data_IF_494020185377
#
_entry.id   IF_494020185377
#
_cell.length_a   1.000
_cell.length_b   1.000
_cell.length_c   1.000
_cell.angle_alpha   90.00
_cell.angle_beta   90.00
_cell.angle_gamma   90.00
#
_symmetry.space_group_name_H-M   'P 1'
#
loop_
_entity.id
_entity.type
_entity.pdbx_description
1 polymer ?
#
# COMPACT_ATOMS: atom_id res chain seq x y z
N UNK A 1 -18.56 9.85 -29.45
CA UNK A 1 -17.48 10.00 -28.84
C UNK A 1 -18.04 10.08 -27.13
N UNK A 2 -17.77 8.91 -26.42
CA UNK A 2 -17.91 9.36 -24.78
C UNK A 2 -17.52 10.47 -24.28
N UNK A 3 -18.13 11.06 -23.56
CA UNK A 3 -17.53 12.07 -22.56
C UNK A 3 -16.31 11.58 -21.72
N UNK A 4 -15.01 11.88 -21.35
CA UNK A 4 -14.20 11.68 -20.59
C UNK A 4 -14.43 12.09 -19.30
N UNK A 5 -15.66 10.84 -18.80
CA UNK A 5 -16.06 10.84 -17.59
C UNK A 5 -15.63 10.49 -16.34
N UNK A 6 -15.50 11.00 -15.16
CA UNK A 6 -14.23 10.48 -14.05
C UNK A 6 -14.78 9.20 -14.12
N UNK A 7 -13.94 8.28 -13.73
CA UNK A 7 -14.52 6.91 -13.16
C UNK A 7 -15.31 6.74 -12.12
N UNK A 8 -16.97 6.07 -12.78
CA UNK A 8 -17.37 5.89 -11.60
C UNK A 8 -17.05 5.42 -10.17
N UNK A 9 -17.58 5.91 -9.21
CA UNK A 9 -16.47 6.16 -7.54
C UNK A 9 -16.91 5.53 -7.14
N UNK A 10 -17.09 4.45 -5.93
CA UNK A 10 -17.56 3.67 -5.34
C UNK A 10 -17.30 4.10 -3.61
N UNK A 11 -18.20 4.72 -2.46
CA UNK A 11 -17.55 4.96 -1.81
C UNK A 11 -17.76 5.09 -0.51
N UNK A 12 -16.90 4.18 0.30
CA UNK A 12 -16.74 3.18 1.53
C UNK A 12 -16.75 4.20 2.71
N UNK A 13 -17.91 3.63 3.67
CA UNK A 13 -18.03 4.33 4.75
C UNK A 13 -18.59 3.39 5.72
N UNK A 14 -18.46 3.74 7.08
CA UNK A 14 -18.79 3.14 8.29
C UNK A 14 -19.85 2.37 8.36
N UNK A 15 -20.96 2.99 7.54
CA UNK A 15 -22.30 2.13 7.34
C UNK A 15 -22.15 0.99 6.54
N UNK A 16 -20.77 1.05 5.30
CA UNK A 16 -21.04 0.70 4.44
C UNK A 16 -20.41 -1.39 4.69
N UNK A 17 -21.40 -2.00 4.03
CA UNK A 17 -21.30 -3.98 4.14
C UNK A 17 -19.91 -4.03 4.39
N UNK A 18 -19.56 -4.67 5.46
CA UNK A 18 -18.34 -5.47 5.59
C UNK A 18 -17.70 -6.31 4.20
N UNK A 19 -18.46 -7.21 3.69
CA UNK A 19 -18.16 -7.72 1.92
C UNK A 19 -18.78 -7.08 1.21
N UNK A 20 -18.14 -6.74 -0.41
CA UNK A 20 -18.28 -5.68 -0.73
C UNK A 20 -17.96 -6.53 -2.45
N UNK A 21 -18.48 -7.30 -2.51
CA UNK A 21 -19.06 -8.05 -4.20
C UNK A 21 -19.71 -7.28 -5.71
N UNK A 22 -19.56 -7.59 -6.44
CA UNK A 22 -19.83 -7.20 -7.81
C UNK A 22 -21.35 -6.79 -7.54
N UNK A 23 -22.01 -7.92 -7.47
CA UNK A 23 -23.50 -7.94 -7.08
C UNK A 23 -24.12 -6.99 -5.69
N UNK A 24 -23.19 -6.99 -4.47
CA UNK A 24 -23.85 -6.63 -3.20
C UNK A 24 -23.64 -4.69 -3.32
N UNK A 25 -22.39 -4.13 -3.95
CA UNK A 25 -21.87 -3.08 -4.15
C UNK A 25 -21.50 -2.64 -5.82
N UNK A 26 -22.02 -3.19 -6.62
CA UNK A 26 -22.01 -2.52 -7.65
C UNK A 26 -21.06 -2.52 -8.52
N UNK A 27 -19.64 -2.93 -7.77
CA UNK A 27 -18.08 -2.54 -8.25
C UNK A 27 -17.91 -3.42 -9.81
N UNK A 28 -17.35 -2.70 -10.46
CA UNK A 28 -16.70 -3.59 -12.06
C UNK A 28 -15.63 -2.61 -11.87
N UNK A 29 -14.26 -3.42 -13.03
CA UNK A 29 -13.05 -3.27 -13.37
C UNK A 29 -12.73 -2.03 -13.45
N UNK A 30 -14.00 -0.93 -13.53
CA UNK A 30 -13.70 0.56 -14.22
C UNK A 30 -14.07 1.37 -12.67
N UNK A 31 -14.44 1.07 -11.57
CA UNK A 31 -14.49 1.56 -10.75
C UNK A 31 -12.96 2.15 -9.26
N UNK A 32 -13.37 3.61 -8.97
CA UNK A 32 -12.88 3.74 -8.43
C UNK A 32 -13.25 3.33 -6.85
N UNK A 33 -12.47 2.74 -5.83
CA UNK A 33 -12.75 2.63 -4.20
C UNK A 33 -12.17 3.35 -3.74
N UNK A 34 -13.21 4.03 -3.21
CA UNK A 34 -12.39 5.55 -2.12
C UNK A 34 -12.86 5.43 -0.59
N UNK A 35 -12.00 5.32 -0.10
CA UNK A 35 -12.09 5.07 1.79
C UNK A 35 -11.56 6.41 2.09
N UNK A 36 -12.76 7.75 1.94
CA UNK A 36 -11.98 9.02 2.48
C UNK A 36 -12.94 9.61 3.83
N UNK A 37 -12.03 10.47 4.60
CA UNK A 37 -12.84 10.95 5.84
C UNK A 37 -13.20 9.77 6.45
N UNK A 38 -13.06 8.53 6.80
CA UNK A 38 -13.61 7.62 7.54
C UNK A 38 -12.98 6.95 8.50
N UNK A 39 -13.19 7.34 9.77
CA UNK A 39 -12.99 6.34 10.85
C UNK A 39 -13.43 5.14 11.08
N UNK A 40 -12.89 3.92 10.92
CA UNK A 40 -12.97 2.54 10.25
C UNK A 40 -13.86 1.83 11.40
N UNK A 41 -13.38 2.15 12.88
CA UNK A 41 -13.99 2.15 14.00
C UNK A 41 -13.67 0.62 14.30
N UNK A 42 -12.43 0.45 14.11
CA UNK A 42 -11.25 -0.77 13.63
C UNK A 42 -12.32 -1.76 13.25
N UNK A 43 -12.58 -1.70 11.82
CA UNK A 43 -13.73 -2.66 11.47
C UNK A 43 -12.68 -3.09 10.15
N UNK A 44 -12.79 -4.36 9.73
CA UNK A 44 -12.28 -4.74 8.35
C UNK A 44 -13.74 -4.77 7.01
N UNK A 45 -12.84 -4.23 5.79
CA UNK A 45 -14.00 -4.59 4.48
C UNK A 45 -13.03 -5.46 3.54
N UNK A 46 -13.94 -6.54 3.35
CA UNK A 46 -13.40 -7.47 2.37
C UNK A 46 -13.39 -6.89 0.84
N UNK A 47 -13.33 -6.60 -0.13
CA UNK A 47 -13.39 -6.54 -2.26
C UNK A 47 -13.01 -7.68 -2.62
N UNK A 48 -13.78 -8.60 -2.67
CA UNK A 48 -13.64 -9.44 -3.81
C UNK A 48 -13.76 -8.93 -5.10
N UNK A 49 -14.17 -7.57 -5.13
CA UNK A 49 -14.82 -7.35 -6.52
C UNK A 49 -13.36 -6.98 -7.44
N UNK A 50 -12.97 -6.95 -8.96
CA UNK A 50 -12.06 -6.24 -9.14
C UNK A 50 -12.69 -4.79 -9.76
N UNK A 51 -11.50 -3.99 -9.18
CA UNK A 51 -11.51 -2.72 -9.15
C UNK A 51 -10.12 -1.76 -9.55
N UNK A 52 -10.90 -0.67 -10.35
CA UNK A 52 -9.48 -0.16 -11.54
C UNK A 52 -8.13 0.71 -10.55
N UNK A 53 -8.71 1.28 -9.58
CA UNK A 53 -8.62 1.97 -8.33
C UNK A 53 -8.54 1.51 -7.11
N UNK A 54 -7.95 1.93 -6.17
CA UNK A 54 -8.11 2.08 -4.69
C UNK A 54 -7.45 3.24 -4.06
N UNK A 55 -8.38 4.60 -3.22
CA UNK A 55 -8.14 5.44 -3.00
C UNK A 55 -8.13 5.43 -1.39
N UNK A 56 -7.40 5.80 -0.61
CA UNK A 56 -7.59 5.74 0.92
C UNK A 56 -7.12 7.48 1.24
N UNK A 57 -7.90 8.03 1.90
CA UNK A 57 -7.21 9.49 2.02
C UNK A 57 -7.78 9.58 3.55
N UNK A 58 -7.08 10.44 4.17
CA UNK A 58 -7.73 11.09 5.55
C UNK A 58 -8.77 10.03 6.68
N UNK A 59 -7.76 8.82 6.84
CA UNK A 59 -9.11 7.28 6.83
C UNK A 59 -8.07 6.49 8.06
N UNK A 60 -8.79 6.90 8.97
CA UNK A 60 -8.10 5.72 10.25
C UNK A 60 -9.21 4.63 11.04
N UNK A 61 -8.13 3.34 11.49
CA UNK A 61 -8.36 2.42 12.27
C UNK A 61 -9.57 1.43 11.30
N UNK A 62 -8.63 0.81 10.16
CA UNK A 62 -9.48 -0.02 9.40
C UNK A 62 -8.35 -1.15 8.71
N UNK A 63 -9.22 -1.86 8.65
CA UNK A 63 -8.76 -3.25 7.88
C UNK A 63 -9.02 -3.33 5.92
N UNK A 64 -8.66 -2.87 5.29
CA UNK A 64 -9.11 -2.63 4.34
C UNK A 64 -8.84 -4.47 2.86
N UNK A 65 -8.94 -5.37 3.06
CA UNK A 65 -8.79 -6.30 2.17
C UNK A 65 -9.46 -6.26 0.66
N UNK A 66 -8.12 -6.80 -0.10
CA UNK A 66 -8.53 -6.04 -1.35
C UNK A 66 -8.32 -8.24 -1.97
N UNK A 67 -9.34 -8.92 -1.99
CA UNK A 67 -8.89 -9.93 -2.34
C UNK A 67 -9.69 -10.49 -4.12
N UNK A 68 -10.02 -9.50 -4.80
CA UNK A 68 -10.49 -8.78 -5.92
C UNK A 68 -8.99 -8.30 -6.63
N UNK A 69 -9.11 -8.31 -8.06
CA UNK A 69 -7.92 -8.11 -8.57
C UNK A 69 -8.14 -6.63 -8.92
N UNK A 70 -6.97 -6.00 -8.79
CA UNK A 70 -6.39 -4.16 -9.39
C UNK A 70 -6.28 -4.07 -10.49
N UNK A 71 -6.68 -3.97 -11.28
CA UNK A 71 -6.11 -4.00 -12.65
C UNK A 71 -5.32 -3.05 -13.18
N UNK A 72 -5.32 -2.45 -13.24
CA UNK A 72 -4.85 -1.42 -14.21
C UNK A 72 -4.19 -0.16 -13.72
N UNK A 73 -4.17 0.75 -12.22
CA UNK A 73 -4.23 2.41 -12.11
C UNK A 73 -3.53 2.26 -10.57
N UNK A 74 -3.79 1.95 -9.05
CA UNK A 74 -2.73 2.50 -8.43
C UNK A 74 -3.89 2.11 -7.08
N UNK A 75 -3.22 1.39 -6.03
CA UNK A 75 -3.84 1.53 -4.30
C UNK A 75 -2.78 2.76 -4.18
N UNK A 76 -3.62 4.20 -3.47
CA UNK A 76 -3.14 5.18 -2.80
C UNK A 76 -3.69 5.25 -1.74
N UNK A 77 -2.77 5.50 -0.59
CA UNK A 77 -2.41 5.95 0.93
C UNK A 77 -1.75 7.22 1.00
N UNK A 78 -2.78 8.23 1.58
CA UNK A 78 -2.34 9.27 2.26
C UNK A 78 -2.94 10.09 3.40
N UNK A 79 -2.63 10.42 4.17
CA UNK A 79 -3.19 11.11 5.60
C UNK A 79 -4.07 9.58 6.58
N UNK A 80 -3.23 8.89 6.93
CA UNK A 80 -4.16 8.09 7.05
C UNK A 80 -2.99 7.39 8.69
N UNK A 81 -4.07 6.11 9.42
CA UNK A 81 -3.91 6.51 10.64
C UNK A 81 -4.25 5.11 11.17
N UNK A 82 -3.60 4.46 11.35
CA UNK A 82 -4.00 3.10 11.94
C UNK A 82 -4.63 2.06 11.06
N UNK A 83 -4.22 1.97 9.96
CA UNK A 83 -4.48 1.42 8.32
C UNK A 83 -3.92 -0.13 8.22
N UNK A 84 -4.42 -1.21 8.36
CA UNK A 84 -3.59 -2.63 7.21
C UNK A 84 -4.61 -2.61 6.18
N UNK A 85 -3.66 -2.47 5.19
CA UNK A 85 -3.98 -3.53 3.67
C UNK A 85 -3.40 -4.69 3.51
N UNK A 86 -4.43 -5.64 3.08
CA UNK A 86 -4.27 -6.74 2.76
C UNK A 86 -4.62 -7.16 0.96
N UNK A 87 -3.14 -7.77 0.22
CA UNK A 87 -3.69 -8.29 -0.56
C UNK A 87 -3.49 -9.55 -1.31
N UNK A 88 -4.56 -9.95 -1.74
CA UNK A 88 -4.71 -11.24 -2.47
C UNK A 88 -5.75 -12.17 -1.40
N UNK A 89 -6.18 -13.44 -1.87
CA UNK A 89 -7.42 -14.12 -1.01
C UNK A 89 -6.61 -14.39 0.07
N UNK A 90 -7.48 -14.68 1.16
CA UNK A 90 -7.07 -15.46 2.54
C UNK A 90 -6.44 -16.73 2.52
N UNK A 91 -7.08 -17.80 1.43
CA UNK A 91 -7.12 -18.79 1.04
C UNK A 91 -6.44 -19.05 -0.52
N UNK A 92 -5.39 -18.88 -0.98
CA UNK A 92 -4.97 -19.49 -2.31
C UNK A 92 -4.22 -20.56 -2.34
N UNK A 93 -4.85 -21.65 -2.42
CA UNK A 93 -4.28 -23.09 -2.11
C UNK A 93 -3.26 -23.30 -3.02
N UNK A 94 -1.76 -23.66 -2.67
CA UNK A 94 -1.11 -23.91 -3.65
C UNK A 94 -1.50 -25.10 -4.78
N UNK A 95 -1.69 -24.77 -5.93
CA UNK A 95 -2.59 -24.98 -6.98
C UNK A 95 -2.54 -26.73 -7.07
N UNK A 96 -3.93 -26.68 -6.80
CA UNK A 96 -4.52 -28.09 -6.84
C UNK A 96 -5.02 -28.09 -8.11
N UNK A 97 -4.68 -28.81 -9.26
CA UNK A 97 -4.73 -28.90 -10.59
C UNK A 97 -6.21 -29.52 -11.02
N UNK A 98 -7.42 -28.13 -10.99
CA UNK A 98 -8.50 -28.64 -11.91
C UNK A 98 -9.31 -27.09 -11.53
N UNK A 99 -9.37 -26.84 -13.01
CA UNK A 99 -10.12 -25.35 -13.26
C UNK A 99 -9.03 -24.19 -13.63
N UNK A 100 -8.42 -23.73 -14.57
CA UNK A 100 -7.54 -22.91 -15.09
C UNK A 100 -7.47 -21.24 -14.33
N UNK A 101 -6.95 -21.59 -12.59
CA UNK A 101 -6.74 -20.84 -11.78
C UNK A 101 -5.83 -19.55 -12.74
N UNK A 102 -6.73 -18.26 -13.44
CA UNK A 102 -5.60 -17.80 -14.03
C UNK A 102 -4.86 -17.15 -12.99
N UNK A 103 -3.37 -17.03 -13.34
CA UNK A 103 -1.87 -16.55 -12.08
C UNK A 103 -2.38 -15.79 -11.80
N UNK A 104 -1.82 -15.46 -10.52
CA UNK A 104 -1.62 -14.63 -9.36
C UNK A 104 -1.24 -13.26 -10.38
N UNK A 105 -1.90 -11.99 -10.07
CA UNK A 105 -1.45 -11.39 -10.96
C UNK A 105 -0.87 -10.20 -9.83
N UNK A 106 0.04 -9.43 -9.73
CA UNK A 106 0.89 -8.61 -9.05
C UNK A 106 -0.01 -7.16 -9.18
N UNK A 107 -0.26 -6.58 -7.99
CA UNK A 107 -0.75 -5.02 -7.58
C UNK A 107 0.14 -4.73 -8.56
N UNK A 108 -0.60 -3.81 -9.54
CA UNK A 108 0.47 -2.96 -10.18
C UNK A 108 0.79 -2.01 -10.06
N UNK A 109 0.29 -0.66 -9.06
CA UNK A 109 1.24 0.22 -8.00
C UNK A 109 0.93 0.51 -6.52
N UNK A 110 1.53 0.29 -5.67
CA UNK A 110 0.66 0.82 -4.63
C UNK A 110 1.90 1.89 -4.10
N UNK A 111 1.04 3.38 -4.07
CA UNK A 111 1.43 4.44 -3.81
C UNK A 111 1.48 4.84 -1.83
N UNK A 112 2.39 5.11 -1.63
CA UNK A 112 2.47 5.92 0.02
C UNK A 112 3.15 6.41 0.06
N UNK A 113 2.19 8.00 0.14
CA UNK A 113 2.54 9.08 0.55
C UNK A 113 2.02 9.89 2.00
N UNK A 114 3.35 10.55 2.36
CA UNK A 114 3.07 10.91 3.99
C UNK A 114 1.88 12.18 3.94
N UNK A 115 0.97 12.48 5.53
CA UNK A 115 1.85 11.46 6.48
C UNK A 115 1.08 10.22 6.78
N UNK A 116 1.41 9.04 6.76
CA UNK A 116 1.52 7.69 7.08
C UNK A 116 1.81 7.53 8.89
N UNK A 117 1.15 7.30 9.67
CA UNK A 117 1.11 7.02 11.24
C UNK A 117 0.65 5.40 11.01
N UNK A 118 1.22 4.41 11.69
CA UNK A 118 0.95 2.91 11.99
C UNK A 118 0.36 2.65 10.52
N UNK A 119 0.60 1.95 9.60
CA UNK A 119 0.23 1.63 8.28
C UNK A 119 0.95 0.54 8.09
N UNK A 120 0.31 -0.83 8.12
CA UNK A 120 0.33 -2.07 7.69
C UNK A 120 0.56 -2.58 6.33
N UNK A 121 0.70 -3.20 5.50
CA UNK A 121 0.70 -3.42 3.98
C UNK A 121 1.34 -5.26 4.31
N UNK A 122 0.13 -6.12 3.92
CA UNK A 122 0.73 -6.96 3.71
C UNK A 122 0.12 -8.04 2.71
N UNK A 123 0.53 -9.38 2.07
CA UNK A 123 0.15 -9.95 0.98
C UNK A 123 0.17 -10.79 1.35
N UNK A 124 -0.80 -11.89 0.71
CA UNK A 124 -0.77 -13.04 0.56
C UNK A 124 0.16 -14.15 0.33
N UNK A 125 0.85 -13.68 -0.75
CA UNK A 125 2.52 -14.41 -1.05
C UNK A 125 2.83 -13.30 -2.23
N UNK A 126 4.05 -13.38 -1.83
CA UNK A 126 5.08 -12.43 -2.49
C UNK A 126 4.80 -12.20 -4.40
N UNK A 127 4.18 -13.09 -4.80
CA UNK A 127 4.02 -12.85 -6.35
C UNK A 127 2.66 -11.70 -6.42
N UNK A 128 2.21 -11.29 -5.18
CA UNK A 128 0.80 -10.32 -5.15
C UNK A 128 1.66 -8.79 -5.06
N UNK A 129 2.73 -8.86 -4.53
CA UNK A 129 3.93 -7.73 -4.58
C UNK A 129 4.04 -6.86 -6.10
N UNK A 130 3.08 -6.04 -5.97
CA UNK A 130 3.52 -4.94 -7.21
C UNK A 130 4.73 -3.91 -6.98
N UNK A 131 4.56 -2.71 -7.91
CA UNK A 131 5.46 -1.61 -7.60
C UNK A 131 4.83 -0.90 -6.56
N UNK A 132 5.67 -0.92 -5.66
CA UNK A 132 5.82 -0.28 -4.44
C UNK A 132 6.57 0.99 -4.85
N UNK A 133 5.44 2.52 -4.20
CA UNK A 133 6.17 3.76 -4.09
C UNK A 133 5.95 4.53 -3.10
N UNK A 134 7.27 5.22 -2.27
CA UNK A 134 7.14 5.74 -1.60
C UNK A 134 7.65 7.33 -1.05
N UNK A 135 7.39 8.36 -0.85
CA UNK A 135 7.92 9.59 -1.54
C UNK A 135 8.16 10.11 0.37
N UNK A 136 9.39 9.79 0.54
CA UNK A 136 10.03 10.00 1.79
C UNK A 136 9.86 11.93 1.56
N UNK A 137 8.96 12.30 2.33
CA UNK A 137 9.39 14.13 1.78
C UNK A 137 9.56 14.67 3.46
N UNK A 138 11.15 15.21 3.43
CA UNK A 138 11.34 15.93 4.42
C UNK A 138 10.56 16.90 4.99
N UNK A 139 10.15 17.06 6.00
CA UNK A 139 9.43 18.08 6.54
C UNK A 139 9.02 17.97 8.55
N UNK A 140 8.63 19.10 8.53
CA UNK A 140 8.57 19.38 9.73
C UNK A 140 6.99 18.60 10.59
N UNK A 141 7.33 18.16 11.95
CA UNK A 141 6.08 17.77 12.81
C UNK A 141 5.41 18.80 13.51
N UNK A 142 4.34 18.73 14.29
CA UNK A 142 3.45 19.67 14.77
C UNK A 142 4.43 20.18 16.13
N UNK A 143 5.62 19.86 16.28
CA UNK A 143 6.98 20.34 17.62
C UNK A 143 7.84 20.75 16.77
N UNK A 144 7.91 20.68 15.28
CA UNK A 144 8.59 21.28 14.50
C UNK A 144 10.13 20.50 14.62
N UNK A 145 9.71 19.69 14.49
CA UNK A 145 10.95 18.33 14.33
C UNK A 145 10.92 17.95 13.06
N UNK A 146 12.13 17.30 12.66
CA UNK A 146 12.50 16.48 11.22
C UNK A 146 11.64 15.14 11.62
N UNK A 147 10.73 15.37 10.20
CA UNK A 147 10.15 14.04 9.90
C UNK A 147 10.31 13.55 8.31
N UNK A 148 10.04 12.58 8.40
CA UNK A 148 9.65 12.30 6.31
C UNK A 148 7.99 12.06 6.72
N UNK A 149 6.98 12.30 7.52
CA UNK A 149 5.89 12.21 7.44
C UNK A 149 4.95 10.71 8.06
N UNK A 150 6.19 9.71 8.11
CA UNK A 150 5.98 8.54 8.03
C UNK A 150 6.39 7.85 9.65
N UNK A 151 5.66 6.83 10.04
CA UNK A 151 5.87 6.40 11.92
C UNK A 151 5.42 4.98 11.63
N UNK A 152 5.87 4.08 12.02
CA UNK A 152 5.37 2.51 12.06
C UNK A 152 4.78 2.08 10.70
N UNK A 153 5.92 2.53 9.41
CA UNK A 153 5.03 1.89 8.39
C UNK A 153 5.93 -0.06 7.97
N UNK A 154 5.69 -0.72 7.90
CA UNK A 154 5.58 -1.96 7.87
C UNK A 154 4.84 -3.21 6.41
N UNK A 155 5.58 -3.38 6.21
CA UNK A 155 5.37 -4.67 4.95
C UNK A 155 5.27 -6.12 5.14
N UNK A 156 4.91 -6.89 4.76
CA UNK A 156 5.07 -8.42 4.91
C UNK A 156 4.43 -9.33 3.59
N UNK A 157 6.14 -10.03 2.98
CA UNK A 157 4.99 -10.70 1.66
C UNK A 157 4.52 -11.84 1.59
N UNK A 158 4.30 -12.46 2.68
CA UNK A 158 3.35 -13.97 3.08
C UNK A 158 2.85 -13.17 4.60
N UNK A 159 1.49 -14.19 4.26
CA UNK A 159 0.77 -14.43 5.82
C UNK A 159 1.49 -15.24 6.91
N UNK A 160 2.15 -15.75 6.84
CA UNK A 160 3.45 -16.37 7.28
C UNK A 160 4.89 -15.71 8.04
N UNK A 161 4.72 -14.69 6.98
CA UNK A 161 5.99 -14.19 6.87
C UNK A 161 6.11 -12.94 7.98
N UNK A 162 7.31 -12.73 9.14
CA UNK A 162 7.42 -11.46 9.40
C UNK A 162 7.43 -10.05 9.45
N UNK A 163 7.11 -9.50 9.39
CA UNK A 163 6.74 -7.77 9.08
C UNK A 163 8.03 -7.17 8.80
N UNK A 164 8.43 -6.57 7.94
CA UNK A 164 9.69 -5.82 7.74
C UNK A 164 8.90 -4.18 8.10
N UNK A 165 9.63 -3.88 9.25
CA UNK A 165 9.45 -2.52 9.37
C UNK A 165 10.40 -1.52 8.66
N UNK A 166 9.50 -0.67 7.24
CA UNK A 166 10.56 0.63 6.64
C UNK A 166 10.50 1.63 7.37
N UNK A 167 9.68 2.21 8.35
CA UNK A 167 9.53 3.33 8.91
C UNK A 167 9.13 3.07 10.70
N UNK A 168 10.01 3.56 11.58
CA UNK A 168 9.94 3.15 12.82
C UNK A 168 8.81 3.87 13.81
N UNK A 169 8.73 3.70 14.39
CA UNK A 169 7.69 5.00 15.51
C UNK A 169 8.20 6.60 15.87
N UNK A 170 9.67 5.98 15.48
CA UNK A 170 10.42 7.82 15.57
C UNK A 170 10.48 8.42 14.17
N UNK A 171 9.70 7.46 13.06
CA UNK A 171 9.85 7.89 11.51
C UNK A 171 11.35 7.85 10.98
N UNK A 172 12.52 7.09 11.47
CA UNK A 172 13.66 6.58 11.18
C UNK A 172 13.26 5.29 10.10
N UNK A 173 14.10 5.80 8.63
CA UNK A 173 13.76 4.79 7.24
C UNK A 173 15.19 3.34 7.96
N UNK A 174 14.56 2.49 7.90
CA UNK A 174 15.25 1.34 7.87
C UNK A 174 15.53 0.52 6.24
N UNK A 175 17.23 0.83 5.94
CA UNK A 175 16.74 -0.12 4.49
C UNK A 175 16.98 -1.46 5.04
N UNK A 176 16.27 -2.61 4.52
CA UNK A 176 16.42 -4.25 4.66
C UNK A 176 18.05 -4.00 4.12
N UNK A 177 18.55 -4.96 5.24
CA UNK A 177 19.81 -5.30 4.94
C UNK A 177 19.65 -6.36 4.16
N UNK A 178 20.76 -6.85 3.52
CA UNK A 178 21.21 -7.92 2.54
C UNK A 178 22.07 -8.63 4.00
N UNK A 179 21.81 -10.42 4.07
CA UNK A 179 22.38 -11.40 4.71
C UNK A 179 23.66 -10.58 5.21
N UNK A 180 24.19 -10.90 6.76
CA UNK A 180 25.13 -10.20 7.12
C UNK A 180 25.87 -8.50 6.87
N UNK A 181 24.98 -7.96 6.36
CA UNK A 181 25.18 -6.58 6.43
C UNK A 181 25.07 -5.54 7.72
N UNK A 182 25.10 -4.78 8.25
CA UNK A 182 24.34 -3.52 9.31
C UNK A 182 23.53 -3.32 8.65
N UNK A 183 22.49 -3.20 9.05
CA UNK A 183 21.28 -2.50 8.70
C UNK A 183 21.62 -0.91 8.57
N UNK A 184 21.40 -0.35 7.69
CA UNK A 184 21.42 1.09 7.54
C UNK A 184 20.09 1.90 7.90
N UNK A 185 20.66 2.54 8.75
CA UNK A 185 19.38 4.08 9.04
C UNK A 185 19.49 5.19 8.89
N UNK A 186 18.56 5.33 8.16
CA UNK A 186 18.18 6.98 8.24
C UNK A 186 17.53 7.83 9.32
N UNK A 187 18.24 8.56 9.88
CA UNK A 187 17.08 9.14 10.52
C UNK A 187 16.54 10.72 10.09
N UNK A 188 15.57 11.65 9.98
CA UNK A 188 14.67 12.81 9.67
C UNK A 188 16.05 13.80 10.58
N UNK A 189 16.18 14.76 9.30
CA UNK A 189 17.20 15.64 9.78
C UNK A 189 18.46 15.97 10.04
N UNK A 190 19.16 14.25 9.98
CA UNK A 190 20.44 13.72 9.91
C UNK A 190 21.13 14.48 8.84
N UNK A 191 21.93 15.32 8.93
CA UNK A 191 22.62 16.00 7.11
C UNK A 191 23.04 14.69 6.60
N UNK A 192 22.91 14.79 5.38
CA UNK A 192 24.40 14.08 4.67
C UNK A 192 23.92 12.73 3.50
N UNK A 193 22.53 12.11 3.58
CA UNK A 193 22.22 11.42 2.50
C UNK A 193 21.13 12.04 2.36
N UNK A 194 21.42 12.16 0.45
CA UNK A 194 20.60 12.43 -0.71
C UNK A 194 19.69 11.49 -1.06
N UNK A 195 18.33 11.19 -0.13
CA UNK A 195 17.50 10.85 0.14
C UNK A 195 16.74 10.80 -1.41
N UNK A 196 16.76 9.23 -2.00
CA UNK A 196 15.91 10.11 -3.26
C UNK A 196 14.34 10.36 -2.85
N UNK A 197 14.00 11.57 -3.91
CA UNK A 197 12.62 12.22 -3.84
C UNK A 197 11.40 11.08 -3.79
N UNK A 198 11.94 9.85 -4.57
CA UNK A 198 11.22 8.63 -4.34
C UNK A 198 11.91 7.15 -4.37
N UNK A 199 11.51 6.65 -3.07
CA UNK A 199 11.98 5.18 -2.85
C UNK A 199 10.99 3.89 -3.54
N UNK A 200 11.71 2.89 -4.45
CA UNK A 200 10.64 1.99 -4.67
C UNK A 200 11.20 0.70 -3.83
N UNK A 201 10.13 0.31 -3.30
CA UNK A 201 10.20 -1.00 -2.16
C UNK A 201 9.92 -2.17 -2.93
N UNK A 202 10.61 -3.37 -3.45
CA UNK A 202 10.30 -4.77 -4.05
C UNK A 202 11.06 -5.29 -3.07
N UNK A 203 10.16 -6.25 -3.85
CA UNK A 203 10.33 -7.80 -2.82
C UNK A 203 10.18 -9.23 -3.92
N UNK A 204 11.65 -9.71 -3.73
CA UNK A 204 11.91 -11.14 -4.34
C UNK A 204 11.23 -12.09 -4.25
N UNK A 205 11.33 -13.42 -5.18
CA UNK A 205 10.77 -14.13 -4.51
C UNK A 205 11.17 -15.22 -3.48
N UNK A 206 12.44 -14.96 -3.17
CA UNK A 206 12.97 -15.26 -1.66
C UNK A 206 11.73 -14.69 -0.50
N UNK A 207 11.13 -13.56 -1.04
CA UNK A 207 10.42 -12.75 0.26
C UNK A 207 11.09 -11.83 0.88
N UNK A 208 12.10 -11.47 0.27
CA UNK A 208 12.93 -10.91 0.53
C UNK A 208 13.28 -9.24 -0.39
N UNK A 209 12.32 -8.21 1.06
CA UNK A 209 12.61 -6.47 0.70
C UNK A 209 13.82 -6.10 0.31
N UNK A 210 13.60 -5.20 -0.81
CA UNK A 210 14.73 -3.79 -0.91
C UNK A 210 14.19 -2.81 -1.58
N UNK A 211 14.78 -1.59 -0.97
CA UNK A 211 14.29 -0.49 -1.13
C UNK A 211 15.55 0.02 -2.30
N UNK A 212 14.73 0.93 -3.27
CA UNK A 212 15.79 1.50 -4.34
C UNK A 212 15.15 3.02 -4.51
N UNK A 213 16.24 4.06 -5.30
CA UNK A 213 15.70 5.12 -5.52
C UNK A 213 15.04 4.76 -6.67
N UNK A 214 14.00 5.46 -7.39
CA UNK A 214 13.26 5.50 -8.56
C UNK A 214 14.63 5.74 -9.69
N UNK A 215 14.42 4.77 -10.81
CA UNK A 215 15.76 4.64 -11.96
C UNK A 215 15.29 6.15 -12.89
N UNK A 216 16.85 6.25 -13.28
CA UNK A 216 16.95 7.21 -14.11
C UNK A 216 15.94 7.26 -15.57
N UNK A 217 14.76 7.95 -15.50
CA UNK A 217 14.50 8.35 -16.67
C UNK A 217 12.73 7.85 -16.75
N UNK A 218 12.31 7.23 -15.20
CA UNK A 218 11.37 6.99 -14.63
C UNK A 218 10.49 8.04 -14.39
N UNK A 219 8.87 8.18 -15.10
CA UNK A 219 8.34 9.52 -14.62
C UNK A 219 8.05 9.24 -12.83
N UNK A 220 8.09 10.67 -11.96
CA UNK A 220 7.67 10.76 -11.07
C UNK A 220 6.23 10.06 -10.36
N UNK A 221 5.84 9.70 -9.63
CA UNK A 221 4.64 9.46 -9.48
C UNK A 221 4.03 10.94 -8.55
N UNK A 222 3.11 11.15 -8.88
CA UNK A 222 2.59 12.81 -8.29
C UNK A 222 2.43 12.74 -6.73
N UNK A 223 2.92 13.19 -6.15
CA UNK A 223 2.61 13.16 -4.66
C UNK A 223 1.66 13.97 -4.49
N UNK A 224 1.00 13.14 -3.39
CA UNK A 224 -0.50 13.29 -2.87
C UNK A 224 -0.52 14.54 -2.16
N UNK A 225 0.01 15.16 -1.38
CA UNK A 225 0.14 15.79 0.01
C UNK A 225 -1.15 17.39 -0.06
#
# INVERSE_FOLDING_TARGET
MLPLGRPPTVSLTVDSPTHLTASSAGLTPRHTLSVHDCDGANREWVVDSTVAKVSIFNSQNLTLRLNGRNLTSTVEVFKCRDVRIVVGPKNSPAATDSEAAEPPQPLGTLQLDPPLDNVAIEYASPTHVGKIVIAPLPSEDALGRATFGFSQLSFRSASEAEPTVLFDERGALHFPGQSGERPVVISPGVGGFDVARQLVVSCGQDGRWQVTGLERGEKDCPVMA
#
